data_IF_897023175301
#
_entry.id   IF_897023175301
#
_cell.length_a   1.000
_cell.length_b   1.000
_cell.length_c   1.000
_cell.angle_alpha   90.00
_cell.angle_beta   90.00
_cell.angle_gamma   90.00
#
_symmetry.space_group_name_H-M   'P 1'
#
loop_
_entity.id
_entity.type
_entity.pdbx_description
1 polymer ?
#
# COMPACT_ATOMS: atom_id res chain seq x y z
N UNK A 1 -39.97 11.11 57.24
CA UNK A 1 -39.23 9.93 56.75
C UNK A 1 -39.74 9.52 54.92
N UNK A 2 -40.66 10.29 54.48
CA UNK A 2 -41.58 9.73 52.96
C UNK A 2 -40.28 10.69 52.33
N UNK A 3 -40.36 12.21 52.53
CA UNK A 3 -39.41 12.58 51.63
C UNK A 3 -38.09 11.82 51.19
N UNK A 4 -37.12 11.14 51.99
CA UNK A 4 -35.97 10.91 51.41
C UNK A 4 -36.13 9.17 51.04
N UNK A 5 -37.45 8.75 51.46
CA UNK A 5 -37.56 7.32 50.50
C UNK A 5 -38.09 7.67 48.99
N UNK A 6 -39.13 8.68 48.83
CA UNK A 6 -39.28 9.09 47.27
C UNK A 6 -37.74 9.89 46.84
N UNK A 7 -37.09 10.39 47.70
CA UNK A 7 -35.84 10.94 46.32
C UNK A 7 -34.94 10.12 46.12
N UNK A 8 -34.68 8.74 47.28
CA UNK A 8 -33.87 7.89 46.48
C UNK A 8 -34.09 6.66 46.23
N UNK A 9 -35.97 6.79 45.46
CA UNK A 9 -36.40 6.10 44.63
C UNK A 9 -36.28 6.80 43.31
N UNK A 10 -36.26 7.76 43.28
CA UNK A 10 -36.02 9.14 42.37
C UNK A 10 -34.31 8.59 41.40
N UNK A 11 -33.43 8.97 42.68
CA UNK A 11 -31.83 8.50 42.06
C UNK A 11 -31.99 7.05 41.80
N UNK A 12 -32.42 6.03 42.02
CA UNK A 12 -32.10 4.46 41.54
C UNK A 12 -33.43 4.57 40.36
N UNK A 13 -33.93 5.35 39.89
CA UNK A 13 -34.79 5.06 38.68
C UNK A 13 -33.78 6.41 37.60
N UNK A 14 -32.97 7.35 38.12
CA UNK A 14 -32.09 7.96 36.86
C UNK A 14 -30.59 6.95 36.87
N UNK A 15 -30.69 6.29 37.93
CA UNK A 15 -29.32 5.66 37.78
C UNK A 15 -29.79 4.15 36.79
N UNK A 16 -31.17 3.85 36.78
CA UNK A 16 -31.26 2.80 36.16
C UNK A 16 -31.13 3.22 34.85
N UNK A 17 -31.94 4.56 34.08
CA UNK A 17 -32.24 4.93 32.57
C UNK A 17 -30.76 5.41 32.76
N UNK A 18 -29.79 5.67 33.64
CA UNK A 18 -28.79 6.00 33.30
C UNK A 18 -28.11 4.75 32.71
N UNK A 19 -28.38 3.72 33.77
CA UNK A 19 -27.08 2.25 32.83
C UNK A 19 -27.80 1.56 31.48
N UNK A 20 -29.43 1.97 31.70
CA UNK A 20 -29.48 1.31 30.58
C UNK A 20 -29.23 2.08 29.22
N UNK A 21 -28.89 3.56 29.23
CA UNK A 21 -28.41 4.13 28.40
C UNK A 21 -26.94 3.81 27.94
N UNK A 22 -26.26 3.86 28.91
CA UNK A 22 -24.77 3.56 28.80
C UNK A 22 -24.61 2.00 28.03
N UNK A 23 -25.38 1.14 28.34
CA UNK A 23 -25.33 -0.22 27.58
C UNK A 23 -26.18 -0.25 26.24
N UNK A 24 -26.64 0.51 25.89
CA UNK A 24 -27.48 1.22 24.19
C UNK A 24 -26.42 1.89 23.63
N UNK A 25 -25.81 2.65 23.85
CA UNK A 25 -24.57 2.98 23.59
C UNK A 25 -23.39 2.53 23.04
N UNK A 26 -23.11 1.24 24.03
CA UNK A 26 -21.73 0.70 24.27
C UNK A 26 -22.67 -0.62 23.17
N UNK A 27 -23.61 -0.99 22.74
CA UNK A 27 -23.84 -2.24 21.85
C UNK A 27 -23.74 -0.95 20.35
N UNK A 28 -24.03 0.61 20.04
CA UNK A 28 -23.82 1.09 19.23
C UNK A 28 -22.26 1.09 18.61
N UNK A 29 -21.53 1.32 19.76
CA UNK A 29 -19.91 1.28 19.77
C UNK A 29 -19.47 -0.05 19.26
N UNK A 30 -19.75 -1.01 19.75
CA UNK A 30 -19.56 -2.17 19.44
C UNK A 30 -19.96 -2.65 17.97
N UNK A 31 -21.08 -2.45 17.47
CA UNK A 31 -21.20 -2.34 16.16
C UNK A 31 -20.17 -1.76 14.96
N UNK A 32 -20.34 -0.36 15.67
CA UNK A 32 -18.89 0.38 14.73
C UNK A 32 -17.90 -0.08 14.75
N UNK A 33 -17.35 -0.43 16.01
CA UNK A 33 -15.97 -1.47 15.51
C UNK A 33 -15.87 -2.47 14.60
N UNK A 34 -16.89 -2.84 14.69
CA UNK A 34 -17.01 -4.59 14.24
C UNK A 34 -17.10 -3.75 12.62
N UNK A 35 -18.27 -2.63 11.98
CA UNK A 35 -17.69 -2.33 11.10
C UNK A 35 -16.79 -1.92 10.01
N UNK A 36 -16.06 -1.30 11.18
CA UNK A 36 -15.00 -0.61 10.67
C UNK A 36 -13.64 -1.72 10.48
N UNK A 37 -13.96 -2.49 11.05
CA UNK A 37 -13.59 -4.25 11.27
C UNK A 37 -13.18 -4.85 9.71
N UNK A 38 -14.62 -4.86 9.42
CA UNK A 38 -14.52 -5.70 8.13
C UNK A 38 -13.99 -4.57 6.97
N UNK A 39 -14.96 -3.26 7.40
CA UNK A 39 -14.02 -1.93 6.04
C UNK A 39 -12.11 -2.28 6.04
N UNK A 40 -11.66 -2.68 7.41
CA UNK A 40 -10.14 -2.55 7.47
C UNK A 40 -9.77 -3.60 6.57
N UNK A 41 -10.34 -4.58 6.99
CA UNK A 41 -9.91 -6.05 6.51
C UNK A 41 -10.07 -5.93 4.71
N UNK A 42 -10.96 -5.23 4.47
CA UNK A 42 -11.30 -5.28 2.39
C UNK A 42 -10.61 -4.19 2.35
N UNK A 43 -10.25 -3.39 3.22
CA UNK A 43 -8.95 -2.61 2.45
C UNK A 43 -7.58 -2.82 2.34
N UNK A 44 -7.23 -3.75 3.47
CA UNK A 44 -5.98 -4.30 3.34
C UNK A 44 -5.74 -5.61 2.86
N UNK A 45 -6.69 -6.02 1.55
CA UNK A 45 -6.57 -6.92 1.14
C UNK A 45 -6.41 -6.05 -0.59
N UNK A 46 -7.73 -5.15 -0.78
CA UNK A 46 -7.30 -4.43 -1.83
C UNK A 46 -5.81 -3.58 -2.07
N UNK A 47 -5.30 -3.19 -1.16
CA UNK A 47 -3.93 -2.68 -0.87
C UNK A 47 -2.97 -3.74 -1.30
N UNK A 48 -3.36 -4.74 -0.77
CA UNK A 48 -1.89 -5.94 -1.31
C UNK A 48 -2.19 -6.44 -2.65
N UNK A 49 -3.48 -5.83 -2.83
CA UNK A 49 -3.65 -6.64 -4.50
C UNK A 49 -2.90 -5.45 -5.29
N UNK A 50 -3.39 -4.16 -5.31
CA UNK A 50 -2.71 -3.33 -5.90
C UNK A 50 -1.11 -3.03 -5.80
N UNK A 51 -0.54 -3.39 -4.62
CA UNK A 51 1.05 -2.95 -4.39
C UNK A 51 1.95 -4.22 -5.29
N UNK A 52 0.72 -5.50 -5.93
CA UNK A 52 1.31 -6.78 -6.13
C UNK A 52 1.01 -6.37 -8.03
N UNK A 53 0.44 -5.64 -7.92
CA UNK A 53 0.38 -5.20 -9.69
C UNK A 53 1.08 -4.28 -9.98
N UNK A 54 1.13 -3.42 -8.87
CA UNK A 54 2.63 -1.86 -9.17
C UNK A 54 3.69 -3.08 -9.13
N UNK A 55 4.10 -3.84 -8.50
CA UNK A 55 4.96 -4.69 -8.46
C UNK A 55 5.15 -5.35 -10.04
N UNK A 56 4.78 -6.13 -10.07
CA UNK A 56 4.62 -6.56 -12.04
C UNK A 56 5.17 -5.29 -12.60
N UNK A 57 3.90 -4.44 -12.68
CA UNK A 57 4.46 -3.46 -13.42
C UNK A 57 5.67 -2.42 -13.35
N UNK A 58 6.58 -2.51 -12.54
CA UNK A 58 7.43 -2.32 -12.20
C UNK A 58 8.50 -3.14 -12.89
N UNK A 59 8.69 -4.69 -12.35
CA UNK A 59 9.34 -5.41 -12.92
C UNK A 59 9.56 -5.68 -14.48
N UNK A 60 8.24 -5.29 -15.26
CA UNK A 60 7.84 -5.45 -16.43
C UNK A 60 8.77 -4.19 -16.81
N UNK A 61 8.61 -3.18 -16.68
CA UNK A 61 9.28 -1.55 -17.02
C UNK A 61 10.65 -2.29 -16.58
N UNK A 62 11.15 -2.66 -15.65
CA UNK A 62 12.91 -3.11 -15.64
C UNK A 62 13.10 -3.99 -16.88
N UNK A 63 12.73 -4.47 -16.96
CA UNK A 63 12.73 -5.61 -17.98
C UNK A 63 12.64 -4.97 -19.55
N UNK A 64 12.01 -4.43 -19.64
CA UNK A 64 11.83 -3.22 -21.24
C UNK A 64 13.02 -2.48 -21.24
N UNK A 65 13.63 -1.79 -19.57
CA UNK A 65 14.48 -0.79 -19.80
C UNK A 65 16.03 -1.69 -20.12
N UNK A 66 16.04 -2.92 -19.54
CA UNK A 66 17.30 -4.19 -19.46
C UNK A 66 17.08 -4.09 -21.24
N UNK A 67 16.25 -4.41 -21.88
CA UNK A 67 16.46 -4.93 -23.49
C UNK A 67 16.51 -3.12 -24.53
N UNK A 68 16.50 -2.58 -24.03
CA UNK A 68 16.46 -1.16 -24.49
C UNK A 68 18.02 -0.80 -24.27
N UNK A 69 18.41 -0.74 -23.10
CA UNK A 69 19.54 -0.34 -22.72
C UNK A 69 20.54 -1.98 -23.12
N UNK A 70 19.97 -2.68 -24.08
CA UNK A 70 21.52 -3.48 -24.22
C UNK A 70 22.39 -2.90 -24.16
N UNK A 71 23.66 -3.71 -23.48
CA UNK A 71 24.81 -2.95 -22.94
C UNK A 71 25.43 -2.93 -24.70
N UNK A 72 25.46 -1.16 -25.35
CA UNK A 72 26.77 -1.32 -26.62
C UNK A 72 28.23 -2.02 -25.58
N UNK A 73 27.88 -3.21 -26.44
CA UNK A 73 29.44 -3.59 -25.76
C UNK A 73 30.71 -3.62 -26.61
N UNK A 74 31.63 -2.42 -25.35
CA UNK A 74 32.56 -1.18 -25.85
C UNK A 74 33.85 -2.26 -26.40
N UNK A 75 33.86 -3.54 -26.97
CA UNK A 75 35.11 -4.92 -27.79
C UNK A 75 36.34 -3.59 -28.05
N UNK A 76 37.60 -3.66 -27.17
CA UNK A 76 38.70 -2.95 -27.74
C UNK A 76 39.23 -4.43 -28.41
N UNK A 77 39.56 -4.41 -29.80
CA UNK A 77 40.51 -5.73 -30.26
C UNK A 77 41.17 -4.55 -31.10
N UNK A 78 42.88 -4.60 -30.90
CA UNK A 78 43.95 -4.39 -31.99
C UNK A 78 43.85 -2.95 -32.31
N UNK A 79 43.33 -1.86 -31.01
CA UNK A 79 43.14 -0.61 -31.51
C UNK A 79 41.95 -0.41 -32.57
N UNK A 80 40.51 -1.18 -32.85
CA UNK A 80 39.84 -0.57 -32.73
C UNK A 80 38.50 -0.59 -32.09
N UNK A 81 37.56 -0.07 -32.53
CA UNK A 81 36.23 -0.04 -31.28
C UNK A 81 35.28 -0.54 -32.41
N UNK A 82 34.66 -1.74 -31.73
CA UNK A 82 33.47 -2.28 -32.66
C UNK A 82 32.34 -1.94 -32.22
N UNK A 83 31.05 -1.07 -32.28
CA UNK A 83 29.92 -0.77 -31.33
C UNK A 83 29.15 -2.47 -32.25
N UNK A 84 28.37 -2.90 -31.14
CA UNK A 84 27.49 -3.69 -31.16
C UNK A 84 26.15 -3.17 -30.83
N UNK A 85 25.34 -2.91 -31.66
CA UNK A 85 23.95 -2.34 -31.33
C UNK A 85 22.70 -3.57 -31.56
N UNK A 86 23.24 -5.17 -31.38
CA UNK A 86 22.49 -6.08 -31.39
C UNK A 86 21.79 -6.83 -32.78
N UNK A 87 21.90 -5.96 -33.42
CA UNK A 87 21.40 -6.75 -35.02
C UNK A 87 22.86 -6.64 -36.19
N UNK A 88 23.65 -5.28 -36.02
CA UNK A 88 24.45 -4.75 -37.19
C UNK A 88 26.05 -4.44 -35.84
N UNK A 89 26.62 -4.93 -36.35
CA UNK A 89 28.39 -4.96 -35.98
C UNK A 89 29.02 -3.44 -36.70
N UNK A 90 29.18 -2.20 -36.04
CA UNK A 90 29.49 -1.20 -37.11
C UNK A 90 31.18 -0.66 -36.68
N UNK A 91 32.41 -1.12 -37.15
CA UNK A 91 33.35 -0.59 -36.68
C UNK A 91 34.02 1.08 -37.33
N UNK A 92 34.09 1.41 -35.77
CA UNK A 92 34.69 2.94 -35.62
C UNK A 92 35.89 3.15 -35.29
N UNK A 93 36.61 4.19 -36.89
CA UNK A 93 37.39 3.89 -37.00
C UNK A 93 37.87 5.36 -36.20
N UNK A 94 38.31 6.10 -35.31
CA UNK A 94 38.76 6.97 -34.72
C UNK A 94 37.62 7.87 -34.57
N UNK A 95 37.01 8.20 -33.37
CA UNK A 95 36.63 8.73 -32.10
C UNK A 95 36.91 8.07 -30.83
N UNK A 96 37.18 8.93 -29.79
CA UNK A 96 37.30 8.55 -28.56
C UNK A 96 35.49 8.42 -27.97
N UNK A 97 35.06 7.03 -27.62
CA UNK A 97 34.20 6.88 -26.82
C UNK A 97 34.17 7.80 -25.40
N UNK A 98 33.71 8.55 -25.56
CA UNK A 98 33.54 9.14 -23.93
C UNK A 98 31.96 8.85 -23.30
N UNK A 99 32.03 8.26 -22.00
CA UNK A 99 31.41 7.98 -21.27
C UNK A 99 30.44 9.47 -21.13
#
# INVERSE_FOLDING_TARGET
MENKITYLQSVISTLKDDSLLADEKLKALQEEVRLLWDVSRKNNFELHVLESEAQDTEDRMEAVNLKVEKPISCCYFNGCFTRFDGQRMLMVIGTVCKL
#
